data_IF_228847490573
#
_entry.id   IF_228847490573
#
_cell.length_a   1.000
_cell.length_b   1.000
_cell.length_c   1.000
_cell.angle_alpha   90.00
_cell.angle_beta   90.00
_cell.angle_gamma   90.00
#
_symmetry.space_group_name_H-M   'P 1'
#
loop_
_entity.id
_entity.type
_entity.pdbx_description
1 polymer ?
#
# COMPACT_ATOMS: atom_id res chain seq x y z
N UNK A 1 -13.40 35.56 -15.62
CA UNK A 1 -14.55 33.94 -15.15
C UNK A 1 -13.17 33.19 -14.69
N UNK A 2 -12.36 33.35 -13.87
CA UNK A 2 -11.49 32.06 -13.19
C UNK A 2 -12.25 30.64 -13.25
N UNK A 3 -11.71 29.89 -13.87
CA UNK A 3 -12.32 28.69 -13.42
C UNK A 3 -11.69 27.93 -12.11
N UNK A 4 -12.68 27.88 -11.40
CA UNK A 4 -12.05 27.07 -10.38
C UNK A 4 -12.05 25.69 -10.47
N UNK A 5 -10.84 25.44 -10.93
CA UNK A 5 -10.48 23.95 -11.27
C UNK A 5 -10.64 23.05 -9.80
N UNK A 6 -11.81 22.52 -9.95
CA UNK A 6 -12.01 21.44 -8.96
C UNK A 6 -11.15 20.62 -9.13
N UNK A 7 -10.38 20.51 -7.82
CA UNK A 7 -8.90 19.78 -7.58
C UNK A 7 -9.90 18.63 -7.17
N UNK A 8 -9.85 17.67 -8.13
CA UNK A 8 -10.40 16.29 -7.84
C UNK A 8 -9.37 15.69 -7.11
N UNK A 9 -9.95 15.22 -5.66
CA UNK A 9 -9.20 14.33 -4.29
C UNK A 9 -8.93 13.25 -5.37
N UNK A 10 -7.92 12.89 -5.96
CA UNK A 10 -7.57 11.73 -6.18
C UNK A 10 -7.48 10.85 -5.21
N UNK A 11 -8.52 10.00 -4.94
CA UNK A 11 -7.51 8.86 -3.92
C UNK A 11 -7.09 7.37 -4.31
N UNK A 12 -6.33 6.85 -3.70
CA UNK A 12 -5.58 5.71 -3.93
C UNK A 12 -6.19 4.97 -2.54
N UNK A 13 -6.06 3.99 -3.08
CA UNK A 13 -6.60 3.05 -1.74
C UNK A 13 -6.08 1.66 -1.78
N UNK A 14 -5.11 1.04 -0.88
CA UNK A 14 -4.83 -0.33 -1.13
C UNK A 14 -5.58 -1.09 0.15
N UNK A 15 -5.35 -2.27 0.01
CA UNK A 15 -5.83 -3.58 0.49
C UNK A 15 -4.61 -3.90 1.55
N UNK A 16 -4.93 -4.10 2.93
CA UNK A 16 -4.21 -4.16 4.27
C UNK A 16 -4.42 -5.90 4.15
N UNK A 17 -3.12 -6.28 4.05
CA UNK A 17 -3.57 -7.81 4.65
C UNK A 17 -2.58 -8.58 5.73
N UNK A 18 -2.88 -9.10 6.91
CA UNK A 18 -2.31 -9.66 8.04
C UNK A 18 -2.33 -10.76 8.32
N UNK A 19 -1.40 -11.92 8.43
CA UNK A 19 -1.51 -12.88 8.69
C UNK A 19 -0.52 -13.98 9.17
N UNK A 20 -0.63 -14.80 10.32
CA UNK A 20 1.09 -15.30 10.96
C UNK A 20 1.28 -16.29 9.72
N UNK A 21 2.53 -16.80 9.80
CA UNK A 21 3.20 -17.76 9.25
C UNK A 21 3.71 -18.56 10.28
N UNK A 22 3.85 -20.39 10.55
CA UNK A 22 4.23 -20.72 10.84
C UNK A 22 6.03 -20.47 11.64
N UNK A 23 6.75 -20.38 12.33
CA UNK A 23 8.08 -20.26 12.77
C UNK A 23 8.90 -21.39 11.78
N UNK A 24 10.21 -21.62 11.90
CA UNK A 24 10.87 -22.16 10.98
C UNK A 24 11.17 -23.47 11.67
N UNK A 25 11.45 -23.50 13.29
CA UNK A 25 11.15 -24.56 13.99
C UNK A 25 9.83 -24.74 14.86
N UNK A 26 9.42 -26.04 15.13
CA UNK A 26 8.60 -26.81 15.73
C UNK A 26 7.89 -25.89 17.26
N UNK A 27 9.30 -25.20 18.10
CA UNK A 27 8.78 -24.50 18.88
C UNK A 27 8.85 -23.02 18.96
N UNK A 28 9.21 -22.56 17.71
CA UNK A 28 9.12 -21.45 17.45
C UNK A 28 7.63 -20.50 17.00
N UNK A 29 7.83 -18.73 18.07
CA UNK A 29 6.16 -17.93 18.19
C UNK A 29 5.90 -18.28 15.99
N UNK A 30 5.11 -17.77 15.98
CA UNK A 30 4.05 -17.18 14.71
C UNK A 30 4.66 -15.99 14.14
N UNK A 31 5.13 -16.05 13.22
CA UNK A 31 5.90 -14.66 12.70
C UNK A 31 4.44 -14.34 11.87
N UNK A 32 4.64 -13.05 12.22
CA UNK A 32 3.59 -12.17 11.50
C UNK A 32 3.74 -11.43 10.32
N UNK A 33 3.08 -11.70 9.10
CA UNK A 33 3.80 -11.05 8.14
C UNK A 33 2.60 -10.17 7.30
N UNK A 34 3.30 -9.08 6.71
CA UNK A 34 2.40 -7.93 5.95
C UNK A 34 2.52 -7.80 5.00
N UNK A 35 1.53 -7.37 3.94
CA UNK A 35 1.76 -7.04 2.74
C UNK A 35 0.38 -6.16 2.47
N UNK A 36 0.48 -5.00 1.38
CA UNK A 36 -0.73 -4.72 0.87
C UNK A 36 -0.92 -4.80 -0.73
N UNK A 37 -1.85 -4.42 -0.61
CA UNK A 37 -2.37 -5.23 -2.34
C UNK A 37 -3.02 -4.42 -2.98
N UNK A 38 -2.77 -3.20 -4.04
CA UNK A 38 -3.31 -2.65 -5.11
C UNK A 38 -4.40 -3.58 -5.92
N UNK A 39 -6.04 -2.95 -5.41
CA UNK A 39 -7.07 -3.47 -6.13
C UNK A 39 -7.24 -3.32 -7.36
N UNK A 40 -6.68 -2.48 -8.09
CA UNK A 40 -7.18 -2.05 -9.62
C UNK A 40 -6.02 -2.98 -10.68
N UNK A 41 -4.77 -2.80 -9.50
CA UNK A 41 -3.54 -4.05 -10.77
C UNK A 41 -3.75 -4.97 -9.98
N UNK A 42 -3.87 -5.43 -8.75
CA UNK A 42 -3.36 -6.71 -8.13
C UNK A 42 -2.39 -6.85 -7.67
N UNK A 43 -1.26 -5.74 -7.75
CA UNK A 43 -0.02 -5.51 -7.34
C UNK A 43 0.34 -5.44 -5.99
N UNK A 44 0.95 -6.48 -5.89
CA UNK A 44 0.81 -7.18 -4.59
C UNK A 44 2.61 -6.81 -3.67
N UNK A 45 2.81 -6.07 -2.54
CA UNK A 45 3.96 -5.62 -1.87
C UNK A 45 3.93 -6.35 -0.52
N UNK A 46 5.42 -7.26 -0.18
CA UNK A 46 5.47 -7.71 0.96
C UNK A 46 6.19 -6.89 2.14
N UNK A 47 6.39 -7.26 3.21
CA UNK A 47 7.27 -6.48 4.26
C UNK A 47 7.33 -7.02 5.04
N UNK A 48 8.60 -7.11 5.64
CA UNK A 48 9.19 -7.82 6.64
C UNK A 48 8.56 -7.43 7.91
N UNK A 49 8.20 -6.14 8.37
CA UNK A 49 8.17 -5.59 9.75
C UNK A 49 7.05 -4.16 9.66
N UNK A 50 6.63 -3.34 10.40
CA UNK A 50 6.02 -2.32 10.18
C UNK A 50 6.62 -1.00 9.81
N UNK A 51 8.17 -0.72 9.79
CA UNK A 51 8.57 -0.17 9.55
C UNK A 51 8.81 0.08 8.04
N UNK A 52 9.27 -0.96 7.27
CA UNK A 52 9.30 -1.01 6.14
C UNK A 52 7.71 -0.85 5.27
N UNK A 53 6.78 -0.72 6.30
CA UNK A 53 5.24 -0.56 5.31
C UNK A 53 5.43 1.24 5.51
N UNK A 54 5.63 1.68 6.57
CA UNK A 54 5.46 2.97 6.65
C UNK A 54 6.87 3.87 5.68
N UNK A 55 7.93 3.46 5.74
CA UNK A 55 8.93 3.66 4.72
C UNK A 55 8.28 3.68 3.27
N UNK A 56 7.31 2.68 2.96
CA UNK A 56 6.69 2.43 1.55
C UNK A 56 5.93 3.45 1.44
N UNK A 57 4.92 3.53 2.02
CA UNK A 57 3.77 4.82 2.52
C UNK A 57 3.98 6.11 2.35
N UNK A 58 5.14 6.87 2.99
CA UNK A 58 5.96 7.60 2.93
C UNK A 58 6.93 8.31 1.38
N UNK A 59 7.40 7.22 1.02
CA UNK A 59 7.56 7.22 -0.39
C UNK A 59 6.19 6.95 -1.50
N UNK A 60 5.55 6.89 -1.13
CA UNK A 60 4.34 6.77 -1.79
C UNK A 60 3.77 8.25 -1.98
N UNK A 61 3.62 8.38 -0.71
CA UNK A 61 2.65 9.83 -0.82
C UNK A 61 3.84 10.96 -1.06
N UNK A 62 4.95 10.92 -1.00
CA UNK A 62 5.76 11.96 -1.41
C UNK A 62 6.14 11.78 -3.47
N UNK A 63 5.80 10.09 -3.70
CA UNK A 63 6.11 10.48 -5.15
C UNK A 63 5.50 9.28 -5.94
N UNK A 64 4.21 9.94 -6.37
CA UNK A 64 3.19 9.37 -6.89
C UNK A 64 3.82 8.76 -8.23
N UNK A 65 3.00 7.11 -8.79
CA UNK A 65 3.41 6.75 -9.91
C UNK A 65 2.89 7.69 -10.73
N UNK A 66 2.81 8.05 -11.50
CA UNK A 66 2.08 8.73 -12.91
C UNK A 66 0.02 8.61 -12.97
N UNK A 67 0.65 7.65 -13.05
CA UNK A 67 -0.64 6.57 -14.05
C UNK A 67 -2.08 6.44 -12.76
N UNK A 68 -1.47 6.58 -11.30
CA UNK A 68 -2.48 6.79 -10.14
C UNK A 68 -2.77 8.57 -9.94
N UNK A 69 -2.38 9.29 -11.27
CA UNK A 69 -3.00 10.66 -11.19
C UNK A 69 -3.61 10.57 -12.17
N UNK A 70 -4.31 9.46 -13.25
CA UNK A 70 -5.03 9.24 -14.68
C UNK A 70 -6.37 8.35 -13.99
N UNK A 71 -6.57 8.23 -12.84
CA UNK A 71 -8.09 8.11 -12.86
C UNK A 71 -8.84 8.29 -12.45
N UNK A 72 -9.52 8.74 -13.98
CA UNK A 72 -10.66 9.47 -14.41
C UNK A 72 -12.06 8.28 -13.49
N UNK A 73 -12.33 8.74 -12.65
CA UNK A 73 -14.24 8.26 -12.31
C UNK A 73 -14.77 9.42 -12.10
#
# INVERSE_FOLDING_TARGET
>A
MDSVVDKTSQRHSFILVLWTEAGPYSNSPPVWRISIEDPVTSVRWGFKGLAELVDFLEEWITHPPADCLESDW
#
